data_IF_223128648311
#
_entry.id   IF_223128648311
#
_cell.length_a   1.000
_cell.length_b   1.000
_cell.length_c   1.000
_cell.angle_alpha   90.00
_cell.angle_beta   90.00
_cell.angle_gamma   90.00
#
_symmetry.space_group_name_H-M   'P 1'
#
loop_
_entity.id
_entity.type
_entity.pdbx_description
1 polymer ?
#
# COMPACT_ATOMS: atom_id res chain seq x y z
N UNK A 1 -15.34 -10.48 -10.46
CA UNK A 1 -14.48 -10.93 -10.14
C UNK A 1 -12.94 -10.39 -10.53
N UNK A 2 -12.22 -10.27 -9.74
CA UNK A 2 -10.85 -10.13 -9.86
C UNK A 2 -10.12 -10.53 -10.86
N UNK A 3 -8.59 -9.26 -11.78
CA UNK A 3 -8.53 -10.55 -12.61
C UNK A 3 -6.86 -11.84 -12.15
N UNK A 4 -7.02 -11.48 -11.04
CA UNK A 4 -6.19 -12.87 -9.89
C UNK A 4 -6.98 -13.68 -10.06
N UNK A 5 -8.43 -13.66 -9.94
CA UNK A 5 -8.71 -14.93 -9.71
C UNK A 5 -9.29 -15.65 -11.39
N UNK A 6 -9.45 -14.48 -11.75
CA UNK A 6 -9.63 -15.18 -13.59
C UNK A 6 -8.36 -15.77 -13.68
N UNK A 7 -7.17 -15.51 -13.83
CA UNK A 7 -5.65 -15.81 -13.82
C UNK A 7 -5.54 -17.72 -13.07
N UNK A 8 -6.03 -17.26 -11.86
CA UNK A 8 -5.71 -18.33 -11.16
C UNK A 8 -6.82 -19.70 -11.74
N UNK A 9 -7.59 -19.38 -12.37
CA UNK A 9 -8.69 -20.46 -12.60
C UNK A 9 -8.38 -21.06 -14.23
N UNK A 10 -8.01 -20.15 -14.77
CA UNK A 10 -7.45 -20.50 -16.15
C UNK A 10 -6.51 -21.29 -16.37
N UNK A 11 -5.55 -20.98 -15.53
CA UNK A 11 -3.99 -21.98 -14.86
C UNK A 11 -4.43 -23.28 -14.10
N UNK A 12 -5.65 -23.48 -13.65
CA UNK A 12 -6.13 -24.65 -12.82
C UNK A 12 -5.21 -24.23 -11.29
N UNK A 13 -4.73 -22.98 -11.15
CA UNK A 13 -3.87 -23.02 -9.50
C UNK A 13 -4.39 -22.63 -8.45
N UNK A 14 -4.58 -23.58 -7.52
CA UNK A 14 -5.27 -23.42 -6.34
C UNK A 14 -4.68 -22.15 -5.66
N UNK A 15 -5.81 -21.42 -4.65
CA UNK A 15 -5.00 -20.29 -3.89
C UNK A 15 -4.40 -20.31 -2.79
N UNK A 16 -4.43 -21.53 -2.79
CA UNK A 16 -3.05 -22.05 -1.65
C UNK A 16 -1.68 -22.53 -2.36
N UNK A 17 -1.50 -23.34 -3.28
CA UNK A 17 -0.45 -23.39 -4.13
C UNK A 17 -0.17 -21.71 -4.15
N UNK A 18 -0.68 -20.75 -4.77
CA UNK A 18 -0.64 -19.54 -5.16
C UNK A 18 0.04 -18.97 -3.94
N UNK A 19 -0.37 -18.93 -2.60
CA UNK A 19 0.02 -18.50 -1.55
C UNK A 19 1.45 -18.68 -1.15
N UNK A 20 1.37 -20.34 -1.54
CA UNK A 20 2.39 -20.83 -1.15
C UNK A 20 3.73 -20.08 -1.75
N UNK A 21 3.61 -19.82 -3.41
CA UNK A 21 4.68 -19.36 -4.08
C UNK A 21 4.96 -18.46 -4.14
N UNK A 22 4.27 -17.74 -3.64
CA UNK A 22 4.22 -15.83 -3.09
C UNK A 22 4.51 -15.38 -2.29
N UNK A 23 4.84 -16.63 -1.07
CA UNK A 23 5.05 -16.12 0.45
C UNK A 23 3.74 -15.00 1.00
N UNK A 24 2.48 -15.57 0.02
CA UNK A 24 1.76 -14.74 1.24
C UNK A 24 0.63 -15.74 2.11
N UNK A 25 -0.09 -15.57 3.12
CA UNK A 25 -1.19 -16.04 3.42
C UNK A 25 -2.20 -16.94 2.38
N UNK A 26 -3.07 -17.95 2.38
CA UNK A 26 -4.25 -18.07 1.84
C UNK A 26 -5.60 -17.19 2.11
N UNK A 27 -5.29 -16.63 3.43
CA UNK A 27 -6.91 -16.06 3.42
C UNK A 27 -6.99 -14.59 2.82
N UNK A 28 -4.70 -14.33 3.07
CA UNK A 28 -4.95 -12.69 2.13
C UNK A 28 -5.35 -12.85 0.62
N UNK A 29 -4.65 -14.02 -0.04
CA UNK A 29 -5.09 -13.95 -1.45
C UNK A 29 -6.94 -14.42 -1.35
N UNK A 30 -7.20 -15.17 -0.84
CA UNK A 30 -8.60 -15.18 -0.70
C UNK A 30 -9.39 -14.29 -0.59
N UNK A 31 -8.86 -13.55 -0.06
CA UNK A 31 -9.50 -11.60 0.35
C UNK A 31 -9.16 -11.08 -1.06
N UNK A 32 -8.34 -10.80 -1.60
CA UNK A 32 -7.52 -10.20 -3.01
C UNK A 32 -8.31 -10.66 -4.35
N UNK A 33 -9.12 -12.07 -4.22
CA UNK A 33 -9.96 -12.35 -5.18
C UNK A 33 -11.07 -12.17 -5.49
N UNK A 34 -12.02 -11.56 -3.93
CA UNK A 34 -13.23 -11.25 -3.53
C UNK A 34 -12.86 -9.78 -4.40
N UNK A 35 -11.52 -8.86 -4.09
CA UNK A 35 -11.90 -7.52 -3.73
C UNK A 35 -12.00 -7.08 -2.93
N UNK A 36 -11.83 -7.05 -1.86
CA UNK A 36 -12.01 -7.17 -0.55
C UNK A 36 -11.08 -5.99 0.16
N UNK A 37 -10.02 -6.46 -0.38
CA UNK A 37 -8.28 -5.83 0.51
C UNK A 37 -7.44 -5.19 -0.84
N UNK A 38 -7.29 -4.35 -0.54
CA UNK A 38 -6.26 -3.80 -1.71
C UNK A 38 -4.77 -3.92 -0.61
N UNK A 39 -4.07 -4.67 -1.61
CA UNK A 39 -2.19 -4.84 -0.85
C UNK A 39 -1.21 -3.88 -1.29
N UNK A 40 -0.34 -4.23 -0.36
CA UNK A 40 0.94 -3.11 -0.73
C UNK A 40 1.74 -3.38 -2.04
N UNK A 41 2.25 -2.42 -2.78
CA UNK A 41 2.58 -1.72 -3.81
C UNK A 41 3.55 -3.10 -4.03
N UNK A 42 4.57 -3.54 -2.81
CA UNK A 42 5.23 -4.27 -3.01
C UNK A 42 4.90 -5.31 -3.37
N UNK A 43 3.60 -6.17 -2.74
CA UNK A 43 3.01 -7.40 -2.82
C UNK A 43 2.64 -7.48 -4.32
N UNK A 44 2.03 -6.11 -4.86
CA UNK A 44 1.40 -6.15 -6.56
C UNK A 44 2.32 -6.41 -7.32
N UNK A 45 3.47 -5.41 -6.78
CA UNK A 45 4.69 -6.18 -7.79
C UNK A 45 5.05 -7.36 -7.99
N UNK A 46 5.24 -8.09 -7.22
CA UNK A 46 5.45 -9.39 -6.90
C UNK A 46 4.84 -10.11 -7.48
N UNK A 47 3.23 -10.46 -6.92
CA UNK A 47 2.68 -11.01 -8.04
C UNK A 47 2.21 -10.83 -9.51
N UNK A 48 2.92 -9.64 -9.95
CA UNK A 48 2.59 -8.96 -11.16
C UNK A 48 4.02 -9.60 -11.96
N UNK A 49 4.96 -10.07 -11.23
CA UNK A 49 6.00 -10.74 -12.08
C UNK A 49 6.03 -12.00 -11.92
N UNK A 50 5.53 -12.36 -11.24
CA UNK A 50 4.97 -14.21 -10.92
C UNK A 50 4.15 -14.47 -11.80
N UNK A 51 3.36 -13.23 -12.11
CA UNK A 51 2.20 -13.68 -12.94
C UNK A 51 2.58 -12.93 -14.90
N UNK A 52 4.01 -12.79 -14.74
CA UNK A 52 5.16 -12.53 -16.18
C UNK A 52 4.14 -11.32 -16.71
N UNK A 53 3.13 -10.22 -15.97
CA UNK A 53 2.37 -9.37 -16.21
C UNK A 53 0.51 -9.68 -16.62
N UNK A 54 0.06 -10.70 -16.19
CA UNK A 54 -1.04 -10.63 -16.82
C UNK A 54 -2.12 -10.58 -15.88
N UNK A 55 -1.48 -10.35 -14.56
CA UNK A 55 -2.21 -9.63 -13.11
C UNK A 55 -1.35 -8.19 -13.50
N UNK A 56 -1.82 -7.30 -13.37
CA UNK A 56 -1.10 -5.97 -13.59
C UNK A 56 -1.32 -5.47 -11.55
N UNK A 57 0.18 -4.89 -11.60
CA UNK A 57 -0.17 -4.49 -9.88
C UNK A 57 -1.35 -3.59 -9.67
N UNK A 58 -1.38 -2.70 -10.59
CA UNK A 58 -2.70 -1.86 -10.70
C UNK A 58 -4.10 -2.33 -10.39
N UNK A 59 -4.32 -3.27 -11.01
CA UNK A 59 -5.43 -4.26 -10.55
C UNK A 59 -5.53 -4.51 -9.25
N UNK A 60 -4.31 -4.47 -8.30
CA UNK A 60 -4.59 -4.99 -6.81
C UNK A 60 -3.97 -4.29 -5.60
N UNK A 61 -4.25 -2.97 -6.27
CA UNK A 61 -3.83 -1.94 -5.47
C UNK A 61 -5.32 -1.29 -5.48
N UNK A 62 -6.04 -0.68 -4.17
CA UNK A 62 -6.86 -0.17 -3.55
C UNK A 62 -6.18 1.12 -2.90
N UNK A 63 -6.84 2.53 -3.91
CA UNK A 63 -6.43 3.53 -3.11
C UNK A 63 -7.00 3.33 -1.81
N UNK A 64 -6.25 3.35 -1.02
CA UNK A 64 -6.77 4.09 0.57
C UNK A 64 -6.59 5.15 0.65
N UNK A 65 -7.98 6.00 0.37
CA UNK A 65 -8.12 7.18 0.63
C UNK A 65 -7.90 7.74 2.15
N UNK A 66 -6.55 8.15 2.03
CA UNK A 66 -6.41 8.46 3.49
C UNK A 66 -6.62 9.74 3.66
N UNK A 67 -8.12 9.93 3.65
CA UNK A 67 -9.14 11.33 4.22
C UNK A 67 -8.74 10.91 5.99
N UNK A 68 -7.81 11.09 6.74
CA UNK A 68 -7.47 11.98 8.05
C UNK A 68 -6.00 11.82 8.43
N UNK A 69 -5.09 12.68 7.87
CA UNK A 69 -4.43 13.84 8.58
C UNK A 69 -3.87 14.94 7.63
N UNK A 70 -4.51 15.79 7.83
CA UNK A 70 -3.77 17.13 7.72
C UNK A 70 -2.82 17.65 9.24
N UNK A 71 -1.61 17.86 8.49
CA UNK A 71 -0.87 18.35 9.61
C UNK A 71 -1.55 19.10 10.51
N UNK A 72 -1.80 18.94 12.22
CA UNK A 72 -2.52 20.38 12.57
C UNK A 72 -1.00 20.79 12.78
N UNK A 73 -1.06 22.36 12.73
CA UNK A 73 0.01 23.03 12.16
C UNK A 73 1.15 23.42 13.43
N UNK A 74 2.28 23.11 13.30
CA UNK A 74 3.49 24.28 14.06
C UNK A 74 2.56 25.47 14.60
N UNK A 75 1.69 25.56 15.78
CA UNK A 75 1.28 26.49 16.14
C UNK A 75 1.64 26.85 17.64
N UNK A 76 2.89 26.71 17.86
CA UNK A 76 3.64 27.35 19.52
C UNK A 76 5.06 27.60 19.36
N UNK A 77 5.45 28.76 18.94
CA UNK A 77 6.74 29.37 19.86
C UNK A 77 7.79 29.36 19.00
N UNK A 78 8.09 30.26 18.06
CA UNK A 78 8.94 30.93 17.65
C UNK A 78 8.89 32.34 18.41
N UNK A 79 9.56 32.28 19.68
CA UNK A 79 9.53 33.53 20.29
C UNK A 79 11.28 34.09 20.19
N UNK A 80 10.39 35.27 18.99
CA UNK A 80 12.06 35.81 18.51
C UNK A 80 12.43 36.75 20.34
N UNK A 81 13.24 36.14 21.12
CA UNK A 81 14.16 36.72 21.98
C UNK A 81 15.10 37.97 21.28
N UNK A 82 14.36 39.24 21.04
CA UNK A 82 14.95 40.39 21.01
C UNK A 82 15.49 41.18 22.18
N UNK A 83 16.68 41.13 22.85
CA UNK A 83 17.50 41.53 23.72
C UNK A 83 18.57 42.41 23.45
N UNK A 84 18.53 43.74 23.09
CA UNK A 84 19.05 44.79 22.85
C UNK A 84 20.66 44.26 23.34
N UNK A 85 21.27 44.63 22.46
CA UNK A 85 23.18 45.18 22.33
C UNK A 85 22.97 46.75 22.25
N UNK A 86 23.75 46.86 23.52
CA UNK A 86 23.70 48.68 23.31
C UNK A 86 23.55 49.14 25.01
N UNK A 87 24.60 50.42 25.52
CA UNK A 87 25.70 50.98 24.99
C UNK A 87 26.71 50.90 26.27
N UNK A 88 27.58 51.56 26.26
CA UNK A 88 28.67 52.34 27.44
C UNK A 88 28.01 53.45 27.52
N UNK A 89 28.98 53.49 29.23
CA UNK A 89 29.83 54.62 29.75
C UNK A 89 30.15 54.31 30.80
#
# INVERSE_FOLDING_TARGET
>A
MTKLHQFLRAREITQAAFAASVGLNQATVSKICRGQIGVSLATAVLIERYTDGEVPAASLLRVQNASSQLPTEVAAGFEVGSTGRGEAA
#
